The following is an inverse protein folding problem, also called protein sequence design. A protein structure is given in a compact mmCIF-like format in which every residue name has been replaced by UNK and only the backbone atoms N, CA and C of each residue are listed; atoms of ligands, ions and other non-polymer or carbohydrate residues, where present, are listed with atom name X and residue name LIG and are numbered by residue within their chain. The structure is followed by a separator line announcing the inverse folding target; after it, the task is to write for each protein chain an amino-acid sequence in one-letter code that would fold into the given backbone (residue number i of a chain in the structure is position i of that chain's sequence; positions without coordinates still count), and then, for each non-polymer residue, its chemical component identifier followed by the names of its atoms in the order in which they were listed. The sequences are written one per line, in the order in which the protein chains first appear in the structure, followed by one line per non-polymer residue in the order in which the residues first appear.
data_IF_952533504867
#
_entry.id   IF_952533504867
#
_cell.length_a   1.000
_cell.length_b   1.000
_cell.length_c   1.000
_cell.angle_alpha   90.00
_cell.angle_beta   90.00
_cell.angle_gamma   90.00
#
_symmetry.space_group_name_H-M   'P 1'
#
loop_
_entity.id
_entity.type
_entity.pdbx_description
1 polymer ?
#
# COMPACT_ATOMS: atom_id res chain seq x y z
N UNK A 1 -13.02 62.02 -32.62
CA UNK A 1 -11.49 62.27 -33.29
C UNK A 1 -10.87 61.55 -31.99
N UNK A 2 -10.05 60.34 -32.70
CA UNK A 2 -8.93 59.61 -32.35
C UNK A 2 -8.23 58.67 -33.20
N UNK A 3 -7.02 59.06 -33.93
CA UNK A 3 -6.51 58.06 -34.68
C UNK A 3 -5.61 56.88 -34.25
N UNK A 4 -5.85 55.47 -35.09
CA UNK A 4 -4.89 54.96 -35.44
C UNK A 4 -3.04 54.79 -35.77
N UNK A 5 -2.16 54.86 -35.13
CA UNK A 5 -1.01 54.90 -36.03
C UNK A 5 -0.05 53.74 -35.02
N UNK A 6 0.00 52.81 -35.73
CA UNK A 6 1.45 51.91 -35.36
C UNK A 6 1.40 51.03 -36.23
N UNK A 7 2.25 51.36 -37.07
CA UNK A 7 3.57 50.21 -38.01
C UNK A 7 4.81 49.64 -37.54
N UNK A 8 5.04 48.33 -37.59
CA UNK A 8 6.21 47.57 -37.79
C UNK A 8 7.35 47.63 -37.13
N UNK A 9 8.15 46.96 -36.19
CA UNK A 9 9.18 46.33 -37.17
C UNK A 9 9.69 45.06 -36.32
N UNK A 10 9.35 43.93 -36.72
CA UNK A 10 10.51 42.86 -36.24
C UNK A 10 12.12 42.96 -36.58
N UNK A 11 12.84 42.39 -35.11
CA UNK A 11 14.03 42.37 -34.81
C UNK A 11 14.51 41.04 -34.64
N UNK A 12 15.32 40.37 -36.02
CA UNK A 12 16.04 38.97 -35.75
C UNK A 12 17.01 39.14 -34.29
N UNK A 13 17.11 38.10 -33.81
CA UNK A 13 17.98 38.01 -32.41
C UNK A 13 19.53 37.36 -33.23
N UNK A 14 20.32 37.22 -32.56
CA UNK A 14 21.66 37.16 -32.80
C UNK A 14 22.26 35.64 -32.78
N UNK A 15 22.99 35.13 -33.36
CA UNK A 15 23.60 33.83 -33.46
C UNK A 15 24.41 33.77 -32.74
N UNK A 16 24.90 32.66 -31.57
CA UNK A 16 25.58 32.12 -30.60
C UNK A 16 26.76 31.40 -30.96
N UNK A 17 27.91 31.60 -30.86
CA UNK A 17 29.14 30.13 -31.65
C UNK A 17 29.14 29.22 -30.62
N UNK A 18 29.69 27.99 -30.61
CA UNK A 18 29.79 27.31 -29.58
C UNK A 18 30.91 26.88 -28.80
N UNK A 19 30.36 26.64 -26.97
CA UNK A 19 31.55 26.65 -26.31
C UNK A 19 31.99 24.81 -26.61
N UNK A 20 33.57 24.61 -25.60
CA UNK A 20 34.35 23.33 -26.10
C UNK A 20 33.67 22.73 -24.49
N UNK A 21 34.04 21.18 -25.23
CA UNK A 21 34.00 20.15 -24.36
C UNK A 21 35.10 20.04 -23.42
N UNK A 22 35.05 19.74 -21.99
CA UNK A 22 35.94 19.17 -21.27
C UNK A 22 36.02 17.31 -21.11
N UNK A 23 37.18 17.69 -21.68
CA UNK A 23 37.43 15.78 -21.83
C UNK A 23 38.18 15.42 -20.21
N UNK A 24 37.43 15.02 -19.38
CA UNK A 24 38.17 13.80 -18.18
C UNK A 24 37.96 12.43 -17.76
N UNK A 25 38.88 11.89 -18.13
CA UNK A 25 39.17 10.27 -17.83
C UNK A 25 39.53 10.19 -16.35
N UNK A 26 38.73 9.29 -15.77
CA UNK A 26 39.02 9.43 -14.61
C UNK A 26 39.18 7.86 -14.49
N UNK A 27 39.84 7.01 -13.95
CA UNK A 27 39.91 5.12 -13.54
C UNK A 27 39.38 4.98 -12.41
N UNK A 28 38.67 3.94 -12.29
CA UNK A 28 38.31 2.84 -11.24
C UNK A 28 39.14 2.30 -10.41
N UNK A 29 39.84 2.78 -9.24
CA UNK A 29 40.69 2.19 -8.22
C UNK A 29 39.86 1.16 -7.67
N UNK A 30 40.26 -0.08 -7.58
CA UNK A 30 39.61 -0.94 -6.84
C UNK A 30 40.94 -0.84 -5.49
N UNK A 31 40.08 -0.64 -4.03
CA UNK A 31 41.13 -1.41 -3.43
C UNK A 31 39.98 -2.36 -2.89
N UNK A 32 41.11 -3.80 -3.08
CA UNK A 32 40.58 -5.14 -1.91
C UNK A 32 41.30 -4.91 -0.89
N UNK A 33 40.99 -4.82 0.65
CA UNK A 33 41.67 -4.87 1.72
C UNK A 33 40.90 -5.81 2.82
N UNK A 34 41.19 -7.16 2.49
CA UNK A 34 40.87 -8.21 3.37
C UNK A 34 41.80 -7.68 4.86
N UNK A 35 41.11 -7.68 5.82
CA UNK A 35 41.49 -7.84 7.46
C UNK A 35 41.07 -8.83 8.34
N UNK A 36 41.69 -9.91 9.36
CA UNK A 36 40.35 -10.39 9.80
C UNK A 36 41.03 -10.18 11.40
N UNK A 37 40.05 -10.43 11.96
CA UNK A 37 39.64 -10.92 13.35
C UNK A 37 40.24 -10.04 14.41
N UNK A 38 39.61 -10.10 15.56
CA UNK A 38 38.73 -11.23 16.33
C UNK A 38 37.43 -10.44 17.33
N UNK A 39 36.66 -11.15 17.57
CA UNK A 39 35.72 -11.50 18.37
C UNK A 39 35.97 -11.01 19.68
N UNK A 40 35.36 -10.14 20.79
CA UNK A 40 35.54 -11.11 22.27
C UNK A 40 34.03 -11.58 22.55
N UNK A 41 33.85 -12.37 23.59
CA UNK A 41 32.52 -13.02 24.56
C UNK A 41 32.81 -12.04 25.70
N UNK A 42 31.80 -11.33 26.38
CA UNK A 42 31.76 -11.48 27.88
C UNK A 42 30.43 -11.26 28.31
N UNK A 43 29.36 -12.19 28.75
CA UNK A 43 28.08 -12.00 29.69
C UNK A 43 28.16 -10.84 30.78
N UNK A 44 26.96 -10.68 30.72
CA UNK A 44 26.53 -9.29 32.21
C UNK A 44 26.91 -10.33 33.25
N UNK A 45 27.37 -9.87 34.27
CA UNK A 45 27.46 -10.71 35.84
C UNK A 45 26.26 -9.86 36.54
N UNK A 46 25.53 -10.33 37.72
CA UNK A 46 24.81 -9.51 38.56
C UNK A 46 24.91 -8.67 39.14
N UNK A 47 24.26 -7.74 39.94
CA UNK A 47 23.86 -6.95 40.93
C UNK A 47 25.28 -6.12 41.92
N UNK A 48 24.71 -5.30 42.63
CA UNK A 48 23.55 -5.04 43.08
C UNK A 48 23.25 -2.97 43.71
N UNK A 49 22.16 -3.03 44.42
CA UNK A 49 21.80 -1.93 45.11
C UNK A 49 21.30 -0.56 44.74
N UNK A 50 20.68 -0.12 44.86
CA UNK A 50 19.41 1.03 45.44
C UNK A 50 18.41 1.31 46.35
N UNK A 51 19.44 1.86 47.86
CA UNK A 51 18.98 2.36 48.86
C UNK A 51 19.09 3.94 48.53
N UNK A 52 17.66 4.02 48.52
CA UNK A 52 17.35 5.60 49.37
C UNK A 52 16.12 5.81 49.93
N UNK A 53 15.58 5.99 50.93
CA UNK A 53 14.98 6.59 52.02
C UNK A 53 14.16 7.80 51.03
N UNK A 54 12.79 7.98 51.35
CA UNK A 54 12.03 8.79 52.32
C UNK A 54 12.43 9.81 52.45
N UNK A 55 11.60 10.79 51.38
CA UNK A 55 11.42 12.32 52.17
C UNK A 55 9.99 12.50 52.13
N UNK A 56 9.25 13.26 53.15
CA UNK A 56 8.04 13.52 53.52
C UNK A 56 8.08 15.01 52.97
N UNK A 57 7.02 15.25 51.86
CA UNK A 57 6.43 16.76 52.20
C UNK A 57 4.68 17.38 51.93
N UNK A 58 4.54 17.95 53.05
CA UNK A 58 3.82 18.07 53.00
C UNK A 58 3.26 19.49 52.26
N UNK A 59 1.56 19.68 52.18
CA UNK A 59 1.27 21.17 51.71
C UNK A 59 0.83 21.40 50.37
N UNK A 60 -0.04 21.50 50.26
CA UNK A 60 -1.14 22.56 50.38
C UNK A 60 -2.72 22.56 48.76
N UNK A 61 -3.33 22.13 49.42
CA UNK A 61 -4.85 21.91 48.70
C UNK A 61 -4.88 23.37 47.65
N UNK A 62 -5.28 23.69 46.19
CA UNK A 62 -6.46 25.00 46.36
C UNK A 62 -7.46 24.22 45.40
N UNK A 63 -8.59 25.31 45.89
CA UNK A 63 -9.83 25.24 45.56
C UNK A 63 -10.02 25.09 43.79
N UNK A 64 -10.64 24.16 43.39
CA UNK A 64 -10.98 23.78 42.05
C UNK A 64 -12.63 23.98 42.05
N UNK A 65 -12.60 25.10 41.12
CA UNK A 65 -14.38 25.49 40.82
C UNK A 65 -14.65 24.14 39.74
N UNK A 66 -15.68 23.53 39.95
CA UNK A 66 -16.71 22.62 39.05
C UNK A 66 -16.89 23.61 37.98
N UNK A 67 -16.44 22.88 36.97
CA UNK A 67 -17.24 23.46 35.61
C UNK A 67 -17.54 21.95 34.84
N UNK A 68 -19.30 22.11 35.20
CA UNK A 68 -20.01 21.05 34.67
C UNK A 68 -20.02 21.17 33.08
N UNK A 69 -19.19 20.01 32.30
CA UNK A 69 -19.85 19.73 30.43
C UNK A 69 -20.47 18.75 30.93
N UNK A 70 -21.10 19.45 30.13
CA UNK A 70 -21.92 18.08 29.94
C UNK A 70 -21.47 16.67 28.69
N UNK A 71 -21.71 15.26 29.68
CA UNK A 71 -21.32 14.19 29.06
C UNK A 71 -22.36 13.88 28.14
N UNK A 72 -21.77 13.70 26.78
CA UNK A 72 -22.74 12.82 25.53
C UNK A 72 -23.03 11.62 25.83
N UNK A 73 -23.26 11.04 25.57
CA UNK A 73 -23.40 9.34 25.92
C UNK A 73 -22.52 8.70 25.03
N UNK A 74 -22.21 7.22 25.77
CA UNK A 74 -21.59 6.52 24.34
C UNK A 74 -22.44 5.37 23.51
N UNK A 75 -21.86 5.83 22.20
CA UNK A 75 -22.95 5.04 21.25
C UNK A 75 -22.05 3.65 21.59
N UNK A 76 -22.37 2.50 22.38
CA UNK A 76 -22.10 1.15 21.95
C UNK A 76 -22.55 0.38 20.89
N UNK A 77 -21.73 0.08 19.99
CA UNK A 77 -21.51 -0.55 19.37
C UNK A 77 -21.46 -2.06 19.93
N UNK A 78 -22.33 -3.17 19.64
CA UNK A 78 -22.37 -4.64 19.77
C UNK A 78 -22.16 -5.33 19.21
N UNK A 79 -20.48 -6.20 18.88
CA UNK A 79 -20.30 -6.78 17.88
C UNK A 79 -21.29 -8.23 17.87
N UNK A 80 -22.05 -7.76 16.46
CA UNK A 80 -22.67 -9.29 16.38
C UNK A 80 -21.70 -10.24 15.78
N UNK A 81 -21.79 -11.69 16.77
CA UNK A 81 -21.56 -12.85 16.28
C UNK A 81 -22.22 -13.44 15.45
N UNK A 82 -21.76 -13.61 14.53
CA UNK A 82 -22.86 -14.41 13.09
C UNK A 82 -23.01 -16.01 13.13
N UNK A 83 -24.37 -15.98 14.04
CA UNK A 83 -24.72 -17.23 14.40
C UNK A 83 -25.76 -17.83 13.63
N UNK A 84 -26.01 -18.47 12.07
CA UNK A 84 -26.22 -19.04 11.15
C UNK A 84 -27.85 -19.59 11.93
N UNK A 85 -28.54 -19.27 11.66
CA UNK A 85 -30.06 -19.89 11.98
C UNK A 85 -30.94 -19.61 10.61
N UNK A 86 -31.62 -20.94 10.01
CA UNK A 86 -32.51 -20.74 8.88
C UNK A 86 -33.81 -20.21 9.30
N UNK A 87 -34.54 -19.53 9.06
CA UNK A 87 -36.69 -19.81 8.75
C UNK A 87 -37.04 -18.33 7.80
N UNK A 88 -37.57 -18.96 6.80
CA UNK A 88 -38.87 -19.46 6.37
C UNK A 88 -39.57 -17.85 6.22
N UNK A 89 -40.08 -17.79 4.98
CA UNK A 89 -41.18 -17.12 4.54
C UNK A 89 -42.47 -17.18 5.07
N UNK A 90 -42.64 -15.28 5.05
CA UNK A 90 -44.30 -15.00 5.34
C UNK A 90 -44.49 -13.74 4.60
N UNK A 91 -45.15 -13.31 3.70
CA UNK A 91 -45.80 -12.40 2.90
C UNK A 91 -46.99 -11.98 4.17
N UNK A 92 -47.29 -10.81 3.84
CA UNK A 92 -48.71 -10.12 3.39
C UNK A 92 -48.71 -8.63 2.59
N UNK A 93 -49.24 -8.91 1.46
CA UNK A 93 -50.07 -7.86 0.69
C UNK A 93 -51.06 -6.64 1.40
N UNK A 94 -50.26 -5.67 0.29
CA UNK A 94 -51.45 -4.15 -0.26
C UNK A 94 -51.96 -3.51 0.90
N UNK A 95 -51.85 -1.86 0.64
CA UNK A 95 -52.43 -0.84 0.34
C UNK A 95 -52.33 -0.21 -0.68
N UNK A 96 -53.13 0.77 -1.34
CA UNK A 96 -52.56 1.63 -2.28
C UNK A 96 -53.68 2.67 -1.83
N UNK A 97 -52.71 3.78 -2.49
CA UNK A 97 -53.36 5.17 -3.04
C UNK A 97 -52.74 5.82 -4.02
N UNK A 98 -53.83 6.37 -4.96
CA UNK A 98 -53.15 6.83 -6.07
C UNK A 98 -53.17 8.42 -6.16
N UNK A 99 -52.13 9.27 -6.67
CA UNK A 99 -52.36 10.45 -7.53
C UNK A 99 -51.61 10.80 -8.89
N UNK A 100 -51.85 10.99 -10.18
CA UNK A 100 -51.87 10.94 -11.45
C UNK A 100 -50.87 12.46 -11.49
N UNK A 101 -49.98 12.07 -12.32
CA UNK A 101 -49.05 12.75 -13.62
C UNK A 101 -49.24 14.82 -13.35
N UNK A 102 -48.59 15.25 -14.04
CA UNK A 102 -47.78 15.05 -15.69
C UNK A 102 -46.59 15.49 -16.02
N UNK A 103 -45.76 14.04 -16.73
CA UNK A 103 -44.83 14.29 -18.29
C UNK A 103 -44.15 15.47 -18.75
N UNK A 104 -42.73 14.92 -18.90
CA UNK A 104 -42.24 14.91 -20.13
C UNK A 104 -40.35 14.89 -19.75
N UNK A 105 -39.54 14.82 -21.22
CA UNK A 105 -39.19 13.63 -21.24
C UNK A 105 -37.36 13.62 -21.11
N UNK A 106 -36.87 12.09 -21.30
CA UNK A 106 -35.20 12.16 -21.97
C UNK A 106 -34.58 12.30 -20.70
N UNK A 107 -32.99 11.65 -20.63
CA UNK A 107 -32.62 10.43 -21.43
C UNK A 107 -31.94 9.22 -21.00
N UNK A 108 -32.44 8.25 -20.42
CA UNK A 108 -31.32 7.46 -19.57
C UNK A 108 -30.71 6.45 -20.74
N UNK A 109 -29.07 6.89 -20.33
CA UNK A 109 -28.31 5.66 -20.54
C UNK A 109 -27.60 4.85 -19.46
N UNK A 110 -27.55 3.71 -19.50
CA UNK A 110 -26.88 3.00 -18.10
C UNK A 110 -26.04 2.19 -19.02
N UNK A 111 -24.74 2.37 -18.70
CA UNK A 111 -23.84 1.77 -19.34
C UNK A 111 -23.60 0.38 -18.85
N UNK A 112 -24.17 -0.69 -18.78
CA UNK A 112 -24.39 -2.08 -18.72
C UNK A 112 -22.86 -2.26 -18.45
N UNK A 113 -22.05 -2.31 -17.36
CA UNK A 113 -20.42 -2.96 -17.03
C UNK A 113 -21.12 -4.76 -17.60
N UNK A 114 -20.29 -4.99 -18.89
CA UNK A 114 -20.35 -6.31 -19.43
C UNK A 114 -19.17 -6.87 -18.59
N UNK A 115 -19.66 -7.94 -18.27
CA UNK A 115 -18.29 -8.94 -17.56
C UNK A 115 -17.03 -9.27 -18.83
N UNK A 116 -16.56 -8.93 -18.92
CA UNK A 116 -15.46 -8.98 -19.60
C UNK A 116 -14.47 -10.68 -19.47
N UNK A 117 -15.06 -11.45 -20.31
CA UNK A 117 -14.69 -12.91 -20.07
C UNK A 117 -13.01 -12.92 -19.94
N UNK A 118 -12.56 -13.75 -18.91
CA UNK A 118 -11.29 -13.55 -18.75
C UNK A 118 -10.93 -14.78 -19.86
N UNK A 119 -10.20 -14.52 -20.88
CA UNK A 119 -9.92 -15.17 -22.31
C UNK A 119 -8.34 -15.83 -21.26
N UNK A 120 -8.75 -17.80 -21.50
CA UNK A 120 -7.53 -18.43 -20.52
C UNK A 120 -6.53 -18.38 -21.92
N UNK A 121 -5.44 -17.66 -21.99
CA UNK A 121 -4.23 -17.43 -22.21
C UNK A 121 -3.59 -19.11 -22.47
N UNK A 122 -3.93 -19.17 -23.67
CA UNK A 122 -3.15 -21.05 -24.37
C UNK A 122 -1.65 -20.80 -24.11
N UNK A 123 -1.63 -21.48 -22.83
CA UNK A 123 0.14 -21.95 -22.51
C UNK A 123 0.99 -22.64 -24.18
N UNK A 124 1.79 -22.31 -24.72
CA UNK A 124 2.55 -22.77 -25.93
C UNK A 124 3.48 -23.54 -24.81
N UNK A 125 2.97 -24.51 -25.41
CA UNK A 125 3.97 -25.92 -24.51
C UNK A 125 5.57 -26.10 -25.58
N UNK A 126 6.42 -25.27 -24.90
CA UNK A 126 7.82 -25.61 -25.75
C UNK A 126 8.29 -26.92 -25.05
N UNK A 127 8.52 -27.97 -25.55
CA UNK A 127 9.04 -29.51 -25.32
C UNK A 127 10.43 -29.09 -25.11
N UNK A 128 11.29 -29.19 -24.45
CA UNK A 128 12.45 -29.58 -24.28
C UNK A 128 12.64 -31.24 -23.48
N UNK A 129 12.84 -32.04 -23.52
CA UNK A 129 13.29 -33.26 -22.68
C UNK A 129 14.23 -33.04 -22.19
N UNK A 130 14.77 -33.65 -21.10
CA UNK A 130 15.87 -34.66 -20.72
C UNK A 130 15.35 -35.41 -19.36
N UNK A 131 15.23 -36.30 -19.93
CA UNK A 131 14.73 -37.82 -18.95
C UNK A 131 15.96 -38.43 -18.64
N UNK A 132 15.91 -38.33 -17.82
CA UNK A 132 17.83 -39.04 -16.81
C UNK A 132 17.30 -40.40 -16.52
N UNK A 133 17.22 -41.14 -17.66
CA UNK A 133 17.37 -42.39 -17.22
C UNK A 133 17.94 -42.91 -15.79
N UNK A 134 17.43 -43.77 -14.92
CA UNK A 134 18.26 -44.37 -13.64
C UNK A 134 18.88 -45.74 -14.31
N UNK A 135 19.92 -45.97 -14.56
CA UNK A 135 21.03 -46.86 -14.22
C UNK A 135 20.84 -48.08 -13.30
N UNK A 136 20.46 -48.90 -14.04
CA UNK A 136 20.31 -50.48 -12.63
C UNK A 136 21.66 -51.45 -13.21
N UNK A 137 22.61 -51.15 -12.28
CA UNK A 137 23.72 -51.86 -11.69
C UNK A 137 23.06 -53.35 -11.10
N UNK A 138 23.14 -55.14 -11.87
CA UNK A 138 22.84 -55.92 -11.62
C UNK A 138 23.30 -56.63 -10.16
N UNK A 139 22.75 -57.30 -9.68
CA UNK A 139 22.60 -59.13 -9.28
C UNK A 139 21.74 -59.58 -9.19
N UNK A 140 21.59 -60.83 -10.26
CA UNK A 140 22.18 -61.75 -10.08
C UNK A 140 21.47 -63.33 -9.21
N UNK A 141 20.05 -63.60 -9.93
CA UNK A 141 20.24 -65.09 -8.95
C UNK A 141 19.31 -65.98 -10.50
N UNK A 142 19.49 -67.18 -10.50
CA UNK A 142 19.29 -68.09 -11.52
C UNK A 142 17.64 -69.39 -11.26
N UNK A 143 18.06 -69.70 -12.61
CA UNK A 143 17.08 -70.87 -13.04
C UNK A 143 15.29 -70.64 -12.90
N UNK A 144 14.42 -70.48 -14.25
CA UNK A 144 14.37 -72.27 -14.44
C UNK A 144 13.54 -71.67 -15.88
N UNK A 145 14.23 -73.02 -16.57
CA UNK A 145 13.27 -73.08 -18.11
C UNK A 145 11.95 -73.19 -18.30
N UNK A 146 11.16 -72.60 -19.15
CA UNK A 146 10.20 -73.34 -20.05
C UNK A 146 10.34 -72.65 -21.44
N UNK A 147 10.40 -73.15 -22.51
CA UNK A 147 10.08 -72.71 -24.18
C UNK A 147 8.73 -72.32 -23.62
N UNK A 148 8.28 -71.43 -24.29
CA UNK A 148 6.87 -70.99 -25.38
C UNK A 148 7.41 -70.03 -25.99
N UNK A 149 6.72 -69.96 -27.27
CA UNK A 149 7.03 -69.26 -28.51
C UNK A 149 6.78 -67.45 -27.98
N UNK A 150 7.70 -66.59 -28.94
CA UNK A 150 7.27 -65.85 -29.34
C UNK A 150 5.98 -64.83 -30.10
N UNK A 151 5.65 -64.12 -28.91
CA UNK A 151 5.06 -62.90 -29.39
C UNK A 151 5.90 -61.73 -28.68
N UNK A 152 5.94 -61.00 -29.15
CA UNK A 152 6.95 -59.53 -29.25
C UNK A 152 5.94 -58.89 -28.10
N UNK A 153 5.71 -58.80 -26.58
CA UNK A 153 4.95 -57.85 -25.70
C UNK A 153 5.01 -56.28 -27.00
N UNK A 154 4.55 -56.16 -27.20
CA UNK A 154 3.93 -54.73 -27.88
C UNK A 154 4.03 -53.77 -27.07
N UNK A 155 5.06 -53.31 -25.91
CA UNK A 155 5.52 -52.45 -24.63
C UNK A 155 5.26 -50.95 -24.74
N UNK A 156 4.98 -50.48 -26.21
CA UNK A 156 3.89 -49.65 -25.85
C UNK A 156 2.82 -49.67 -26.16
N UNK A 157 2.00 -50.76 -26.14
CA UNK A 157 -0.05 -50.60 -26.03
C UNK A 157 0.23 -51.11 -24.44
N UNK A 158 1.00 -52.15 -23.42
CA UNK A 158 1.10 -52.34 -22.40
C UNK A 158 1.41 -50.86 -21.37
N UNK A 159 2.19 -49.74 -21.63
CA UNK A 159 2.45 -48.81 -21.25
C UNK A 159 1.45 -47.26 -21.69
N UNK A 160 0.93 -47.41 -22.96
CA UNK A 160 -0.22 -46.63 -23.52
C UNK A 160 -1.20 -46.28 -22.03
N UNK A 161 -1.68 -46.98 -21.64
CA UNK A 161 -2.79 -46.73 -20.59
C UNK A 161 -2.20 -46.23 -19.08
N UNK A 162 -0.82 -46.48 -18.71
CA UNK A 162 -0.12 -45.97 -17.66
C UNK A 162 0.48 -44.42 -18.15
N UNK A 163 0.79 -44.44 -19.05
CA UNK A 163 1.21 -42.85 -19.56
C UNK A 163 0.05 -41.87 -19.85
N UNK A 164 -1.32 -42.45 -19.96
CA UNK A 164 -2.44 -41.53 -19.97
C UNK A 164 -3.02 -41.28 -19.17
N UNK A 165 -3.05 -42.32 -18.15
CA UNK A 165 -3.43 -42.16 -16.84
C UNK A 165 -2.58 -41.01 -16.15
N UNK A 166 -0.99 -41.14 -16.45
CA UNK A 166 0.18 -40.30 -15.71
C UNK A 166 -0.31 -38.84 -16.07
N UNK A 167 -0.96 -38.81 -17.37
CA UNK A 167 -0.68 -37.29 -17.82
C UNK A 167 -1.62 -36.63 -17.23
N UNK A 168 -3.03 -37.32 -17.42
CA UNK A 168 -4.25 -36.78 -16.95
C UNK A 168 -4.31 -36.77 -15.53
N UNK A 169 -3.09 -37.43 -14.61
CA UNK A 169 -3.06 -37.30 -12.74
C UNK A 169 -2.47 -35.91 -12.96
N UNK A 170 -1.55 -35.70 -13.64
CA UNK A 170 -0.61 -34.52 -14.03
C UNK A 170 -1.50 -33.38 -14.29
N UNK A 171 -2.48 -33.43 -14.81
CA UNK A 171 -3.05 -32.25 -15.56
C UNK A 171 -3.87 -31.92 -14.61
N UNK A 172 -4.72 -32.58 -13.68
CA UNK A 172 -5.61 -32.71 -12.45
C UNK A 172 -4.79 -32.48 -11.57
N UNK A 173 -3.82 -32.86 -11.21
CA UNK A 173 -2.58 -32.12 -9.78
C UNK A 173 -2.66 -30.30 -10.41
N UNK A 174 -1.90 -30.42 -11.60
CA UNK A 174 -2.16 -28.69 -11.90
C UNK A 174 -3.05 -28.18 -11.68
N UNK A 175 -4.25 -28.36 -12.16
CA UNK A 175 -5.64 -27.73 -12.10
C UNK A 175 -5.92 -27.65 -11.00
N UNK A 176 -5.66 -28.36 -9.76
CA UNK A 176 -6.15 -28.32 -8.43
C UNK A 176 -5.05 -27.81 -7.94
N UNK A 177 -3.59 -27.55 -7.80
CA UNK A 177 -3.09 -26.62 -7.82
C UNK A 177 -2.73 -24.91 -7.81
N UNK A 178 -3.52 -24.96 -9.27
CA UNK A 178 -4.12 -23.32 -10.06
C UNK A 178 -5.16 -23.08 -8.74
N UNK A 179 -6.34 -24.03 -8.82
CA UNK A 179 -7.75 -23.73 -8.29
C UNK A 179 -7.47 -23.38 -6.74
N UNK A 180 -6.21 -24.08 -5.84
CA UNK A 180 -6.02 -23.79 -4.69
C UNK A 180 -5.48 -22.57 -4.60
N UNK A 181 -4.19 -22.24 -5.52
CA UNK A 181 -3.63 -21.09 -5.27
C UNK A 181 -4.54 -20.25 -5.62
N UNK A 182 -5.17 -19.84 -6.29
CA UNK A 182 -6.42 -19.06 -7.16
C UNK A 182 -7.08 -18.68 -5.74
N UNK A 183 -8.01 -19.51 -5.00
CA UNK A 183 -8.93 -19.21 -3.91
C UNK A 183 -7.86 -18.60 -2.81
N UNK A 184 -7.04 -19.29 -2.40
CA UNK A 184 -6.01 -18.92 -1.50
C UNK A 184 -5.90 -16.93 -1.63
N UNK A 185 -5.54 -16.74 -2.74
CA UNK A 185 -5.42 -15.30 -3.30
C UNK A 185 -6.47 -13.84 -3.25
N UNK A 186 -7.50 -14.71 -4.12
CA UNK A 186 -8.98 -14.06 -3.22
C UNK A 186 -9.63 -14.01 -2.63
N UNK A 187 -9.56 -15.16 -1.78
CA UNK A 187 -9.78 -15.32 -0.02
C UNK A 187 -9.28 -13.98 0.55
N UNK A 188 -7.67 -13.91 0.49
CA UNK A 188 -6.82 -13.05 1.04
C UNK A 188 -7.35 -11.32 0.14
N UNK A 189 -7.37 -11.29 -0.81
CA UNK A 189 -7.86 -10.00 -1.43
C UNK A 189 -9.65 -9.64 -0.88
N UNK A 190 -10.57 -10.46 -0.27
CA UNK A 190 -11.64 -10.40 0.10
C UNK A 190 -11.45 -9.97 1.52
N UNK A 191 -10.45 -10.50 2.04
CA UNK A 191 -10.00 -10.16 3.71
C UNK A 191 -10.00 -8.96 3.54
N UNK A 192 -8.83 -8.49 2.78
CA UNK A 192 -7.73 -7.00 2.69
C UNK A 192 -9.69 -5.71 2.32
N UNK A 193 -10.40 -6.33 1.10
CA UNK A 193 -11.20 -5.63 0.88
C UNK A 193 -12.51 -5.20 2.10
N UNK A 194 -12.61 -6.63 3.06
CA UNK A 194 -13.55 -6.50 4.43
C UNK A 194 -13.30 -5.56 5.39
N UNK A 195 -11.50 -5.88 5.44
CA UNK A 195 -11.12 -4.98 6.30
C UNK A 195 -10.86 -3.44 6.42
N UNK A 196 -10.92 -3.28 4.96
CA UNK A 196 -11.04 -1.57 4.66
C UNK A 196 -11.40 -0.97 5.51
N UNK A 197 -11.02 0.14 6.09
CA UNK A 197 -11.89 1.41 7.00
C UNK A 197 -12.69 2.22 6.13
N UNK A 198 -12.38 2.41 5.10
CA UNK A 198 -13.11 3.23 4.01
C UNK A 198 -13.30 2.37 2.42
N UNK A 199 -14.54 2.54 1.89
CA UNK A 199 -14.70 2.18 0.90
C UNK A 199 -13.96 3.37 -0.62
N UNK A 200 -13.04 2.01 -1.24
CA UNK A 200 -13.07 3.17 -2.52
C UNK A 200 -13.77 4.45 -3.24
N UNK A 201 -15.07 4.34 -3.17
CA UNK A 201 -16.02 5.48 -3.39
C UNK A 201 -16.20 6.89 -2.47
N UNK A 202 -16.07 5.63 -1.10
CA UNK A 202 -16.09 6.79 -0.22
C UNK A 202 -15.11 8.23 0.17
N UNK A 203 -13.52 7.67 -0.43
CA UNK A 203 -12.25 8.07 -0.95
C UNK A 203 -12.87 9.47 -2.15
N UNK A 204 -13.36 8.56 -2.77
CA UNK A 204 -13.57 9.49 -4.30
C UNK A 204 -14.49 11.10 -3.42
N UNK A 205 -15.56 10.59 -2.75
CA UNK A 205 -16.72 11.20 -2.24
C UNK A 205 -16.22 12.10 -1.56
N UNK A 206 -15.09 11.92 -0.75
CA UNK A 206 -14.21 12.76 0.55
C UNK A 206 -13.70 13.59 -0.74
N UNK A 207 -13.22 13.14 -1.84
CA UNK A 207 -12.23 14.43 -2.52
C UNK A 207 -12.84 15.18 -3.01
N UNK A 208 -13.81 14.77 -3.59
CA UNK A 208 -15.43 15.60 -4.59
C UNK A 208 -15.94 16.82 -3.63
N UNK A 209 -16.44 16.09 -2.54
CA UNK A 209 -16.95 17.46 -1.42
C UNK A 209 -15.63 17.66 -1.15
N UNK A 210 -14.46 18.33 -1.10
CA UNK A 210 -13.68 18.56 -0.90
C UNK A 210 -12.61 19.70 -2.03
N UNK A 211 -13.57 20.06 -2.93
CA UNK A 211 -12.71 20.50 -4.06
C UNK A 211 -12.55 22.15 -3.61
N UNK A 212 -12.18 22.65 -2.83
CA UNK A 212 -11.87 23.61 -2.49
C UNK A 212 -10.63 23.55 -1.40
N UNK A 213 -10.35 21.99 -1.16
CA UNK A 213 -8.81 21.76 -0.33
C UNK A 213 -8.07 21.80 -1.56
N UNK A 214 -7.14 22.94 -1.16
CA UNK A 214 -6.46 23.13 -3.19
C UNK A 214 -4.92 22.51 -2.72
N UNK A 215 -3.74 22.37 -3.48
CA UNK A 215 -2.25 22.13 -2.92
C UNK A 215 -1.99 23.53 -2.23
N UNK A 216 -2.16 24.40 -2.77
CA UNK A 216 -1.58 25.95 -1.51
C UNK A 216 -2.31 25.82 -0.14
N UNK A 217 -3.48 25.30 -0.01
CA UNK A 217 -4.12 25.56 1.30
C UNK A 217 -3.30 24.05 2.14
N UNK A 218 -2.83 23.05 1.51
CA UNK A 218 -2.22 22.06 1.94
C UNK A 218 -0.86 22.57 2.24
N UNK A 219 -0.29 22.91 1.29
CA UNK A 219 1.14 23.42 1.44
C UNK A 219 1.26 24.87 2.89
N UNK A 220 0.18 25.49 3.11
CA UNK A 220 0.14 26.04 4.44
C UNK A 220 -0.18 25.21 5.69
N UNK A 221 -0.90 24.61 5.42
CA UNK A 221 -0.67 23.24 6.84
C UNK A 221 0.50 22.94 7.32
N UNK A 222 0.73 22.36 6.27
CA UNK A 222 2.25 21.24 6.11
C UNK A 222 2.96 22.45 6.61
N UNK A 223 3.45 23.65 6.23
CA UNK A 223 4.30 24.93 6.66
C UNK A 223 4.24 24.86 8.44
N UNK A 224 2.47 25.18 8.96
CA UNK A 224 2.50 25.16 9.95
C UNK A 224 2.61 23.93 10.41
N UNK A 225 2.61 23.18 10.33
CA UNK A 225 3.06 21.58 10.83
C UNK A 225 4.23 21.37 11.19
N UNK A 226 5.05 22.08 10.39
CA UNK A 226 6.66 22.27 10.26
C UNK A 226 6.87 23.03 11.72
N UNK A 227 6.01 24.51 11.47
CA UNK A 227 6.56 24.99 12.52
C UNK A 227 6.32 24.92 14.11
N UNK A 228 5.11 23.99 14.07
CA UNK A 228 4.03 23.92 15.52
C UNK A 228 4.56 22.30 16.27
N UNK A 229 5.12 21.78 15.15
CA UNK A 229 5.01 20.61 15.60
C UNK A 229 6.87 19.93 15.52
N UNK A 230 7.34 20.02 14.06
CA UNK A 230 8.98 19.49 13.85
C UNK A 230 9.57 20.51 14.24
N UNK A 231 9.77 21.53 14.45
CA UNK A 231 10.91 22.52 14.76
C UNK A 231 10.61 22.72 15.88
N UNK A 232 9.90 22.26 17.14
CA UNK A 232 9.44 21.58 18.25
C UNK A 232 10.45 20.20 18.63
N UNK A 233 10.54 19.29 17.97
CA UNK A 233 11.01 17.72 18.00
C UNK A 233 10.10 17.12 18.22
N UNK A 234 8.58 17.72 18.08
CA UNK A 234 7.57 16.42 18.42
C UNK A 234 7.29 15.36 16.65
N UNK A 235 7.89 14.36 16.89
CA UNK A 235 7.23 13.26 16.20
C UNK A 235 6.07 12.66 16.12
N UNK A 236 5.44 12.31 17.23
CA UNK A 236 3.91 12.37 17.97
C UNK A 236 3.57 13.38 17.66
N UNK A 237 1.89 13.20 17.52
CA UNK A 237 0.89 14.38 18.39
C UNK A 237 -0.45 13.56 18.41
N UNK A 238 -1.19 14.33 19.05
CA UNK A 238 -2.08 14.01 19.76
C UNK A 238 -2.89 14.64 17.96
N UNK A 239 -4.44 13.17 17.97
CA UNK A 239 -5.53 13.64 16.95
C UNK A 239 -5.84 15.29 17.14
N UNK A 240 -6.40 15.49 18.31
CA UNK A 240 -6.91 16.48 18.32
C UNK A 240 -6.38 18.34 18.36
N UNK A 241 -4.84 18.05 18.84
CA UNK A 241 -4.22 18.90 18.94
C UNK A 241 -3.64 19.05 16.85
N UNK A 242 -3.42 17.91 16.55
CA UNK A 242 -3.29 18.57 14.83
C UNK A 242 -4.48 18.68 14.36
N UNK A 243 -5.75 18.45 14.57
CA UNK A 243 -6.51 18.76 13.70
C UNK A 243 -7.46 20.51 13.89
N UNK A 244 -7.04 21.30 15.17
CA UNK A 244 -7.11 22.24 15.79
C UNK A 244 -6.40 23.13 15.02
N UNK A 245 -4.87 22.33 14.70
CA UNK A 245 -4.21 23.45 14.08
C UNK A 245 -4.52 23.20 12.64
N UNK A 246 -4.98 22.23 11.36
CA UNK A 246 -5.46 22.84 10.25
C UNK A 246 -6.66 23.20 10.20
N UNK A 247 -7.47 23.21 11.38
CA UNK A 247 -9.17 23.95 11.30
C UNK A 247 -8.81 25.40 11.37
N UNK A 248 -7.58 26.07 12.38
CA UNK A 248 -7.23 27.22 12.05
C UNK A 248 -6.77 27.36 11.25
N UNK A 249 -5.45 27.07 10.67
CA UNK A 249 -4.99 27.25 9.12
C UNK A 249 -6.11 27.81 8.07
N UNK A 250 -7.06 26.34 8.00
CA UNK A 250 -8.39 26.50 6.99
C UNK A 250 -9.33 27.72 7.03
N UNK A 251 -9.70 28.28 8.51
CA UNK A 251 -10.13 29.47 8.66
C UNK A 251 -9.24 30.38 8.46
N UNK A 252 -8.16 30.61 8.66
CA UNK A 252 -6.82 31.63 8.28
C UNK A 252 -7.53 32.14 6.92
N UNK A 253 -7.17 31.07 5.84
CA UNK A 253 -7.28 31.16 4.81
C UNK A 253 -8.30 31.75 3.53
N UNK A 254 -9.60 30.71 4.23
CA UNK A 254 -10.29 31.12 3.40
C UNK A 254 -12.10 31.07 4.13
N UNK A 255 -11.46 31.63 5.73
CA UNK A 255 -12.83 32.08 6.81
C UNK A 255 -13.36 30.93 7.35
N UNK A 256 -14.12 31.54 8.21
CA UNK A 256 -14.81 30.37 9.21
C UNK A 256 -15.57 29.60 8.82
N UNK A 257 -16.42 29.74 7.60
CA UNK A 257 -17.15 28.00 6.94
C UNK A 257 -16.13 27.16 6.56
N UNK A 258 -14.65 27.37 6.18
CA UNK A 258 -14.04 26.58 5.35
C UNK A 258 -13.73 25.50 6.36
N UNK A 259 -14.36 24.24 5.95
CA UNK A 259 -14.34 23.01 7.15
C UNK A 259 -14.02 21.98 6.20
N UNK A 260 -13.35 20.98 6.28
CA UNK A 260 -13.34 19.36 5.38
C UNK A 260 -14.65 19.06 5.62
N UNK A 261 -15.34 18.72 4.58
CA UNK A 261 -16.82 18.06 4.14
C UNK A 261 -16.29 16.72 4.30
N UNK A 262 -17.11 15.76 4.90
CA UNK A 262 -17.04 14.27 5.24
C UNK A 262 -16.16 14.53 6.06
N UNK A 263 -15.25 14.93 7.21
CA UNK A 263 -14.47 15.04 8.01
C UNK A 263 -14.52 13.65 8.99
N UNK A 264 -15.57 13.22 8.77
CA UNK A 264 -16.06 11.94 9.79
C UNK A 264 -15.48 10.49 9.26
N UNK A 265 -15.40 10.73 8.09
CA UNK A 265 -14.20 9.48 7.28
C UNK A 265 -13.10 9.64 7.67
N UNK A 266 -12.19 10.76 8.06
CA UNK A 266 -11.01 11.09 8.87
C UNK A 266 -11.08 10.50 9.89
N UNK A 267 -12.06 10.90 11.00
CA UNK A 267 -12.20 10.39 12.22
C UNK A 267 -12.39 9.02 12.23
N UNK A 268 -13.14 8.45 10.99
CA UNK A 268 -12.86 6.28 11.14
C UNK A 268 -11.43 6.24 11.07
N UNK A 269 -10.71 6.64 10.16
CA UNK A 269 -9.42 6.02 9.99
C UNK A 269 -8.20 6.58 11.33
N UNK A 270 -8.42 7.27 11.77
CA UNK A 270 -8.03 7.80 12.40
C UNK A 270 -8.13 7.06 14.16
N UNK A 271 -9.73 6.74 14.39
CA UNK A 271 -9.91 6.03 15.65
C UNK A 271 -9.34 4.38 15.60
N UNK A 272 -9.85 3.83 14.09
CA UNK A 272 -9.58 2.95 13.95
C UNK A 272 -7.92 2.42 13.80
N UNK A 273 -7.29 3.23 13.83
CA UNK A 273 -5.33 3.29 14.45
C UNK A 273 -4.64 3.47 15.67
N UNK A 274 -5.98 4.22 16.30
CA UNK A 274 -5.91 4.33 17.52
C UNK A 274 -6.17 2.83 18.33
N UNK A 275 -7.20 2.57 17.72
CA UNK A 275 -7.84 0.93 18.54
C UNK A 275 -7.13 0.10 18.49
N UNK A 276 -5.95 0.33 17.40
CA UNK A 276 -5.32 -1.17 16.62
C UNK A 276 -3.59 -0.67 17.85
N UNK A 277 -3.67 0.43 17.85
CA UNK A 277 -2.24 0.76 19.11
C UNK A 277 -3.01 0.63 20.20
N UNK A 278 -4.24 0.58 20.72
CA UNK A 278 -4.12 0.47 22.16
C UNK A 278 -4.68 -1.00 22.16
N UNK A 279 -5.10 -1.97 21.42
CA UNK A 279 -5.20 -3.56 21.23
C UNK A 279 -3.53 -3.94 20.99
N UNK A 280 -2.12 -3.21 20.83
CA UNK A 280 -1.02 -3.76 20.36
C UNK A 280 -0.14 -3.49 21.92
N UNK A 281 -0.59 -2.21 22.71
CA UNK A 281 0.02 -2.21 23.90
C UNK A 281 -0.54 -3.11 25.03
N UNK A 282 -1.82 -3.13 25.10
CA UNK A 282 -1.99 -3.95 25.92
C UNK A 282 -2.12 -5.30 25.63
N UNK A 283 -1.54 -5.76 24.86
CA UNK A 283 -0.65 -7.30 24.84
C UNK A 283 0.77 -7.15 25.70
N UNK A 284 1.56 -6.03 25.42
CA UNK A 284 2.93 -5.63 25.92
C UNK A 284 2.94 -5.35 26.97
N UNK A 285 1.77 -5.41 27.38
CA UNK A 285 1.81 -4.83 29.36
C UNK A 285 0.66 -5.51 30.31
N UNK A 286 1.33 -6.69 30.18
CA UNK A 286 0.63 -7.81 31.03
C UNK A 286 0.07 -7.11 32.59
N UNK A 287 0.12 -5.99 32.45
CA UNK A 287 0.22 -5.05 34.15
C UNK A 287 -1.45 -4.20 34.22
N UNK A 288 -2.39 -4.81 35.37
CA UNK A 288 -2.97 -4.16 35.58
C UNK A 288 -3.34 -2.58 35.27
N UNK A 289 -2.76 -2.05 34.44
CA UNK A 289 -2.80 -0.56 34.26
C UNK A 289 -4.12 0.31 33.56
N UNK A 290 -4.81 0.50 33.96
CA UNK A 290 -6.05 1.11 33.90
C UNK A 290 -5.89 1.83 32.09
N UNK A 291 -7.57 1.74 31.91
CA UNK A 291 -7.48 2.31 30.84
C UNK A 291 -7.14 3.51 30.69
N UNK A 292 -5.89 3.58 29.74
CA UNK A 292 -5.68 4.57 29.26
C UNK A 292 -6.87 5.31 28.30
N UNK A 293 -6.91 6.92 28.29
CA UNK A 293 -7.85 7.18 27.52
C UNK A 293 -7.64 7.19 26.06
N UNK A 294 -8.61 6.54 25.44
CA UNK A 294 -7.81 5.93 23.91
C UNK A 294 -7.90 7.92 23.19
N UNK A 295 -8.41 8.60 23.21
CA UNK A 295 -8.06 10.00 22.80
C UNK A 295 -6.99 10.47 23.35
N UNK A 296 -6.02 10.09 24.51
CA UNK A 296 -5.21 10.78 24.96
C UNK A 296 -2.84 9.95 23.55
N UNK A 297 -3.74 8.67 23.22
CA UNK A 297 -2.63 8.16 21.89
C UNK A 297 -2.13 9.06 21.48
N UNK A 298 -0.97 9.36 21.38
CA UNK A 298 0.15 9.97 19.99
C UNK A 298 0.08 9.82 19.02
N UNK A 299 -0.33 9.96 17.73
CA UNK A 299 0.16 9.55 16.51
C UNK A 299 0.77 9.67 15.71
N UNK A 300 1.80 9.27 14.92
CA UNK A 300 2.88 9.53 14.52
C UNK A 300 2.57 10.81 13.32
N UNK A 301 3.41 12.00 13.19
CA UNK A 301 2.74 13.11 12.49
C UNK A 301 2.69 12.74 10.53
N UNK A 302 3.70 11.62 10.54
CA UNK A 302 3.40 10.58 8.58
C UNK A 302 2.35 10.30 8.93
N UNK A 303 1.72 9.85 9.41
CA UNK A 303 0.42 8.89 9.36
C UNK A 303 -0.64 9.94 9.42
N UNK A 304 -0.62 10.91 9.92
CA UNK A 304 -1.52 12.24 10.47
C UNK A 304 -1.76 12.82 8.81
N UNK A 305 -0.56 13.22 8.52
CA UNK A 305 -0.61 13.66 6.71
C UNK A 305 -1.35 13.04 5.91
N UNK A 306 -0.99 11.68 5.99
CA UNK A 306 -1.25 11.02 5.03
C UNK A 306 -2.55 10.69 5.50
N UNK A 307 -3.34 10.55 6.55
CA UNK A 307 -4.68 10.74 6.11
C UNK A 307 -5.47 12.02 6.21
N UNK A 308 -5.03 13.23 6.45
CA UNK A 308 -5.34 14.26 5.17
C UNK A 308 -5.26 14.44 4.00
N UNK A 309 -4.35 13.38 3.57
CA UNK A 309 -4.39 13.78 1.78
C UNK A 309 -5.57 12.61 1.45
N UNK A 310 -6.26 12.26 2.11
CA UNK A 310 -7.40 11.44 2.06
C UNK A 310 -8.20 12.36 1.14
N UNK A 311 -8.62 13.65 1.61
CA UNK A 311 -9.36 14.74 1.28
C UNK A 311 -8.70 15.75 0.31
N UNK A 312 -7.49 15.53 -0.23
CA UNK A 312 -6.91 16.75 -1.17
C UNK A 312 -7.41 16.52 -2.02
N UNK A 313 -7.93 17.64 -2.63
CA UNK A 313 -8.64 16.83 -4.28
C UNK A 313 -7.67 17.83 -5.26
N UNK A 314 -6.51 16.35 -5.48
CA UNK A 314 -5.88 17.14 -6.62
C UNK A 314 -5.73 15.88 -7.31
N UNK A 315 -4.78 16.58 -8.61
CA UNK A 315 -4.38 15.51 -9.68
C UNK A 315 -3.28 14.51 -8.88
N UNK A 316 -3.18 13.18 -9.20
CA UNK A 316 -2.54 12.33 -8.61
C UNK A 316 -0.69 12.57 -8.19
N UNK A 317 -0.11 13.22 -9.99
CA UNK A 317 1.13 13.67 -9.68
C UNK A 317 1.29 14.85 -8.33
N UNK A 318 0.32 15.86 -8.11
CA UNK A 318 0.25 16.77 -7.37
C UNK A 318 0.58 15.79 -5.93
N UNK A 319 -0.10 15.42 -5.61
CA UNK A 319 -0.25 14.23 -4.22
C UNK A 319 0.87 13.26 -3.87
N UNK A 320 1.11 12.92 -5.04
CA UNK A 320 2.57 11.97 -4.41
C UNK A 320 3.60 13.05 -4.43
N UNK A 321 3.55 14.79 -5.37
CA UNK A 321 4.58 15.64 -4.78
C UNK A 321 4.59 16.00 -3.04
N UNK A 322 3.66 16.14 -3.00
CA UNK A 322 2.90 16.89 -1.19
C UNK A 322 2.86 15.78 -0.58
N UNK A 323 2.79 14.11 -0.82
CA UNK A 323 3.31 13.11 0.67
C UNK A 323 5.20 13.19 0.43
N UNK A 324 5.74 13.13 -0.52
CA UNK A 324 7.39 12.61 -0.76
C UNK A 324 7.74 14.43 -0.33
N UNK A 325 7.44 15.10 -0.44
CA UNK A 325 7.25 16.73 0.58
C UNK A 325 6.84 16.48 1.85
N UNK A 326 6.17 15.64 2.47
CA UNK A 326 5.81 15.55 3.83
C UNK A 326 6.88 14.37 4.48
N UNK A 327 7.20 13.60 3.80
CA UNK A 327 8.14 12.64 4.02
C UNK A 327 9.40 13.37 4.67
N UNK A 328 9.69 14.05 3.75
CA UNK A 328 11.03 15.08 4.04
C UNK A 328 10.66 16.23 5.17
N UNK A 329 10.24 16.19 5.42
CA UNK A 329 9.59 17.43 6.76
C UNK A 329 9.29 16.69 7.59
N UNK A 330 8.57 15.39 7.74
CA UNK A 330 8.90 14.78 8.89
C UNK A 330 10.42 14.17 9.41
N UNK A 331 11.64 13.96 8.99
CA UNK A 331 12.32 13.72 9.23
C UNK A 331 13.52 14.50 9.40
N UNK A 332 13.55 15.59 9.17
CA UNK A 332 14.31 16.55 8.77
C UNK A 332 15.06 17.11 10.70
N UNK A 333 15.49 16.49 11.53
CA UNK A 333 16.06 16.39 12.54
C UNK A 333 17.72 16.77 12.31
N UNK A 334 18.22 16.70 11.38
CA UNK A 334 19.89 17.10 10.73
C UNK A 334 20.69 16.24 9.39
N UNK A 335 19.29 16.58 8.61
CA UNK A 335 20.37 16.42 7.21
C UNK A 335 20.07 17.57 6.39
N UNK A 336 21.47 17.89 5.83
CA UNK A 336 21.28 19.32 4.85
C UNK A 336 20.84 18.85 3.92
N UNK A 337 19.83 20.45 3.84
CA UNK A 337 18.94 20.19 3.18
C UNK A 337 19.38 20.01 1.06
N UNK A 338 20.07 19.76 0.94
CA UNK A 338 21.29 20.26 -0.13
C UNK A 338 20.49 18.60 -1.08
N UNK A 339 20.13 17.33 -0.29
CA UNK A 339 19.95 16.49 -1.15
C UNK A 339 17.83 16.25 -1.00
N UNK A 340 17.45 16.52 -2.59
CA UNK A 340 16.07 16.15 -2.76
C UNK A 340 15.34 15.15 -2.75
N UNK A 341 16.16 13.93 -1.76
CA UNK A 341 16.05 12.70 -1.54
C UNK A 341 15.60 12.56 0.17
N UNK A 342 14.93 11.11 -0.30
CA UNK A 342 14.55 10.54 1.16
C UNK A 342 15.07 8.91 1.49
N UNK A 343 15.27 8.69 2.21
CA UNK A 343 15.69 7.60 2.76
C UNK A 343 14.48 6.71 2.41
N UNK A 344 15.30 5.07 2.15
CA UNK A 344 14.02 3.88 1.66
C UNK A 344 13.16 3.54 2.85
N UNK A 345 13.53 3.30 4.12
CA UNK A 345 12.98 3.50 5.24
C UNK A 345 11.81 4.57 5.18
N UNK A 346 11.89 5.71 5.38
CA UNK A 346 11.05 6.92 5.23
C UNK A 346 9.57 6.70 3.98
N UNK A 347 10.05 6.32 3.02
CA UNK A 347 9.23 5.73 1.91
C UNK A 347 8.55 4.74 2.22
N UNK A 348 9.05 3.74 2.80
CA UNK A 348 7.99 2.42 3.39
C UNK A 348 7.35 2.73 4.54
N UNK A 349 8.01 3.59 4.98
CA UNK A 349 6.40 4.08 6.36
C UNK A 349 5.66 4.61 5.83
N UNK A 350 5.94 5.82 4.86
CA UNK A 350 4.72 6.57 4.10
C UNK A 350 3.86 5.47 3.20
N UNK A 351 4.51 3.91 2.80
CA UNK A 351 3.80 3.41 2.33
C UNK A 351 2.95 2.66 3.41
N UNK A 352 3.48 2.26 4.31
CA UNK A 352 2.68 1.33 5.36
C UNK A 352 1.66 2.40 6.29
N UNK A 353 1.68 3.53 5.76
CA UNK A 353 0.68 4.81 6.27
C UNK A 353 -0.38 4.79 5.03
N UNK A 354 -0.19 4.63 3.62
CA UNK A 354 -0.99 4.73 2.73
C UNK A 354 -2.26 3.49 3.11
N UNK A 355 -0.97 2.16 3.25
CA UNK A 355 -1.77 0.59 3.41
C UNK A 355 -3.01 1.04 5.08
N UNK A 356 -2.87 1.94 5.67
CA UNK A 356 -3.66 1.92 6.65
C UNK A 356 -4.34 3.21 6.56
N UNK A 357 -4.48 3.86 5.87
CA UNK A 357 -5.25 4.57 5.38
C UNK A 357 -6.53 4.50 4.51
N UNK A 358 -6.25 3.01 3.75
CA UNK A 358 -6.85 2.34 2.67
C UNK A 358 -6.73 2.87 1.36
N UNK A 359 -5.40 3.88 0.79
CA UNK A 359 -5.04 4.49 -0.20
C UNK A 359 -4.45 3.85 -1.07
N UNK A 360 -4.28 2.58 -0.98
CA UNK A 360 -3.75 1.33 -2.19
C UNK A 360 -4.52 0.24 -2.03
N UNK A 361 -4.29 -0.08 -3.44
CA UNK A 361 -5.44 -1.32 -4.05
C UNK A 361 -5.21 -2.44 -3.08
N UNK A 362 -6.34 -3.39 -3.22
CA UNK A 362 -5.77 -4.72 -2.27
C UNK A 362 -5.39 -5.38 -3.07
N UNK A 363 -5.49 -5.84 -4.23
CA UNK A 363 -4.28 -6.72 -5.28
C UNK A 363 -3.18 -6.26 -5.12
N UNK A 364 -2.76 -5.16 -5.22
CA UNK A 364 -1.42 -5.10 -5.02
C UNK A 364 -0.47 -5.31 -3.73
N UNK A 365 -1.26 -4.94 -2.44
CA UNK A 365 -0.45 -5.10 -1.22
C UNK A 365 -0.24 -7.11 -1.01
N UNK A 366 -0.87 -7.83 -1.89
CA UNK A 366 -1.10 -9.71 -2.19
C UNK A 366 0.24 -10.06 -2.29
N UNK A 367 1.44 -10.33 -1.35
CA UNK A 367 2.52 -11.15 -1.66
C UNK A 367 2.33 -12.48 -1.91
N UNK A 368 3.41 -12.83 -2.81
CA UNK A 368 3.24 -14.35 -3.04
C UNK A 368 4.61 -14.50 -1.78
N UNK A 369 4.41 -15.41 -0.82
CA UNK A 369 5.15 -16.11 -0.16
C UNK A 369 6.23 -16.88 -0.57
N UNK A 370 7.53 -17.19 0.38
CA UNK A 370 8.61 -18.45 -0.10
C UNK A 370 8.22 -19.60 -0.31
N UNK A 371 6.80 -20.07 -0.01
CA UNK A 371 6.40 -21.68 0.31
C UNK A 371 5.63 -21.63 -1.21
N UNK A 372 6.54 -22.20 -2.06
CA UNK A 372 6.09 -22.74 -3.51
C UNK A 372 5.17 -24.15 -3.37
N UNK A 373 5.35 -24.83 -2.10
CA UNK A 373 4.98 -26.48 -2.07
C UNK A 373 3.97 -26.81 -1.69
N UNK A 374 3.47 -27.41 -1.34
CA UNK A 374 2.56 -28.23 -2.20
C UNK A 374 1.39 -26.78 -3.43
N UNK A 375 1.51 -25.91 -3.11
CA UNK A 375 0.71 -24.51 -3.87
C UNK A 375 1.56 -23.34 -3.14
N UNK A 376 1.29 -22.33 -3.79
CA UNK A 376 1.87 -21.46 -3.73
C UNK A 376 0.93 -20.33 -2.46
N UNK A 377 1.47 -20.03 -1.21
CA UNK A 377 0.88 -19.19 -0.81
C UNK A 377 1.02 -17.72 -0.83
N UNK A 378 -0.18 -16.84 -0.18
CA UNK A 378 -0.05 -15.17 -0.32
C UNK A 378 -0.13 -15.40 1.14
N UNK A 379 0.61 -13.70 1.36
CA UNK A 379 0.06 -12.77 2.68
C UNK A 379 -0.42 -11.85 2.25
N UNK A 380 -0.44 -10.66 3.11
CA UNK A 380 -0.55 -8.91 2.67
C UNK A 380 0.77 -8.57 3.40
N UNK A 381 1.40 -7.98 2.44
CA UNK A 381 2.94 -7.50 1.90
C UNK A 381 2.77 -6.45 3.23
N UNK A 382 3.60 -6.06 3.60
CA UNK A 382 4.50 -5.07 4.73
C UNK A 382 4.99 -3.90 3.83
N UNK A 383 4.77 -2.79 4.04
CA UNK A 383 5.54 -1.51 3.30
C UNK A 383 7.10 -1.86 3.10
N UNK A 384 7.73 -2.11 4.47
CA UNK A 384 9.30 -2.12 4.10
C UNK A 384 10.11 -3.02 3.50
N UNK A 385 9.53 -4.22 3.86
CA UNK A 385 10.02 -5.60 3.38
C UNK A 385 9.86 -6.08 1.99
N UNK A 386 8.07 -5.78 2.06
CA UNK A 386 7.66 -6.66 0.13
C UNK A 386 7.35 -5.98 -0.43
N UNK A 387 6.74 -4.77 -0.05
CA UNK A 387 6.17 -3.56 -0.98
C UNK A 387 7.25 -2.66 -2.12
N UNK A 388 8.14 -1.84 -1.08
CA UNK A 388 8.71 -1.25 -1.29
C UNK A 388 10.24 -1.86 -2.12
N UNK A 389 10.75 -3.28 -1.17
CA UNK A 389 11.30 -3.91 -2.00
C UNK A 389 10.88 -4.42 -3.16
N UNK A 390 9.99 -4.75 -3.64
CA UNK A 390 9.26 -5.39 -4.71
C UNK A 390 9.55 -4.23 -6.08
N UNK A 391 8.92 -3.12 -5.60
CA UNK A 391 8.82 -2.33 -6.78
C UNK A 391 10.20 -2.36 -7.23
N UNK A 392 11.06 -1.58 -6.48
CA UNK A 392 12.61 -1.25 -6.38
C UNK A 392 13.38 -2.40 -6.99
N UNK A 393 13.31 -3.71 -7.04
CA UNK A 393 13.63 -4.77 -7.44
C UNK A 393 12.61 -5.27 -8.60
N UNK A 394 12.06 -4.72 -8.96
CA UNK A 394 11.17 -4.90 -10.28
C UNK A 394 10.49 -6.49 -10.02
N UNK A 395 9.97 -6.82 -9.29
CA UNK A 395 8.87 -7.71 -9.05
C UNK A 395 7.49 -7.11 -8.95
N UNK A 396 6.90 -7.33 -10.30
CA UNK A 396 5.66 -6.31 -10.88
C UNK A 396 5.36 -5.88 -12.55
N UNK A 397 6.70 -5.86 -12.74
CA UNK A 397 6.71 -6.30 -14.13
C UNK A 397 6.92 -7.40 -15.22
N UNK A 398 6.98 -7.16 -15.99
CA UNK A 398 7.18 -8.23 -16.95
C UNK A 398 8.49 -9.43 -15.87
N UNK A 399 8.47 -10.65 -15.82
CA UNK A 399 9.80 -10.98 -15.29
C UNK A 399 11.19 -11.21 -16.09
N UNK A 400 12.36 -10.23 -15.13
CA UNK A 400 13.50 -10.26 -15.81
C UNK A 400 13.25 -8.38 -16.10
N UNK A 401 12.29 -7.37 -16.14
CA UNK A 401 12.35 -5.96 -16.37
C UNK A 401 12.91 -5.59 -15.13
N UNK A 402 13.78 -4.45 -15.41
CA UNK A 402 14.19 -3.58 -14.59
C UNK A 402 13.35 -2.78 -13.43
N UNK A 403 14.07 -2.92 -12.18
CA UNK A 403 13.33 -2.28 -10.91
C UNK A 403 12.89 -0.68 -11.58
N UNK A 404 11.90 -0.38 -11.24
CA UNK A 404 11.45 0.86 -11.23
C UNK A 404 12.16 2.48 -11.07
N UNK A 405 12.81 1.91 -9.79
CA UNK A 405 14.39 2.99 -9.71
C UNK A 405 15.17 2.10 -9.93
N UNK A 406 16.46 3.02 -9.63
CA UNK A 406 17.79 2.83 -10.65
C UNK A 406 18.52 2.14 -9.63
N UNK A 407 18.21 2.06 -8.25
CA UNK A 407 19.57 1.47 -7.33
C UNK A 407 18.03 0.50 -6.68
N UNK A 408 18.66 -0.76 -5.61
CA UNK A 408 17.53 -1.44 -5.13
C UNK A 408 17.79 -1.14 -3.47
N UNK A 409 18.89 -0.52 -3.39
CA UNK A 409 18.91 0.50 -1.99
C UNK A 409 19.65 1.33 -2.40
N UNK A 410 19.64 2.11 -1.15
CA UNK A 410 20.11 3.53 -1.21
C UNK A 410 18.89 4.74 -1.42
N UNK A 411 19.29 6.01 -1.43
CA UNK A 411 18.05 7.16 -1.54
C UNK A 411 17.48 7.31 -2.37
N UNK A 412 16.35 7.64 -2.27
CA UNK A 412 15.19 7.90 -3.59
C UNK A 412 15.03 9.23 -3.89
N UNK A 413 14.41 9.47 -4.95
CA UNK A 413 14.30 10.88 -5.51
C UNK A 413 13.12 10.90 -5.75
N UNK A 414 11.81 11.98 -5.91
CA UNK A 414 10.83 12.19 -5.99
C UNK A 414 9.92 11.77 -7.14
N UNK A 415 10.85 11.16 -8.38
CA UNK A 415 10.63 10.60 -9.21
C UNK A 415 10.44 8.97 -8.81
N UNK A 416 11.03 8.60 -8.02
CA UNK A 416 11.50 7.43 -7.98
C UNK A 416 10.39 6.68 -6.96
N UNK A 417 10.05 8.07 -6.22
CA UNK A 417 8.86 7.61 -5.20
C UNK A 417 7.33 7.18 -5.98
N UNK A 418 7.21 8.48 -6.64
CA UNK A 418 6.25 8.58 -7.60
C UNK A 418 5.86 6.95 -8.88
N UNK A 419 7.19 6.51 -9.25
CA UNK A 419 7.38 5.39 -10.27
C UNK A 419 7.34 4.27 -8.91
N UNK A 420 7.54 4.62 -7.73
CA UNK A 420 6.75 3.38 -6.87
C UNK A 420 5.41 3.20 -6.66
N UNK A 421 4.64 4.36 -6.56
CA UNK A 421 3.25 4.42 -6.38
C UNK A 421 3.04 3.92 -6.96
N UNK A 422 2.53 4.18 -8.26
CA UNK A 422 2.70 3.86 -9.99
C UNK A 422 2.40 2.35 -10.04
N UNK A 423 3.64 1.39 -9.51
CA UNK A 423 3.95 0.31 -9.63
C UNK A 423 2.66 -0.61 -9.56
N UNK A 424 2.55 -1.49 -10.05
CA UNK A 424 1.88 -2.79 -10.02
C UNK A 424 1.60 -3.43 -8.11
N UNK A 425 2.77 -3.18 -7.89
CA UNK A 425 2.77 -3.94 -6.32
C UNK A 425 2.83 -3.02 -5.22
N UNK A 426 2.37 -1.61 -5.40
CA UNK A 426 2.00 -0.38 -4.67
C UNK A 426 0.80 -0.11 -4.88
N UNK A 427 0.66 0.56 -6.37
CA UNK A 427 -0.46 1.03 -7.03
C UNK A 427 -1.39 1.64 -5.80
N UNK A 428 -0.85 3.21 -5.22
CA UNK A 428 -1.40 4.29 -5.23
C UNK A 428 -2.87 4.57 -6.15
N UNK A 429 -4.23 4.26 -5.10
CA UNK A 429 -5.43 5.14 -5.88
C UNK A 429 -5.71 4.67 -7.34
N UNK A 430 -5.22 3.16 -7.67
CA UNK A 430 -5.68 2.49 -8.58
C UNK A 430 -5.02 3.07 -9.75
N UNK A 431 -3.70 3.67 -10.19
CA UNK A 431 -2.82 4.83 -11.06
C UNK A 431 -2.77 3.18 -11.80
N UNK A 432 -2.16 2.17 -11.37
CA UNK A 432 -1.64 0.96 -12.18
C UNK A 432 -2.59 0.35 -13.16
N UNK A 433 -3.71 0.49 -13.21
CA UNK A 433 -5.13 -0.25 -14.17
C UNK A 433 -5.50 0.97 -14.80
N UNK A 434 -4.67 2.69 -15.08
CA UNK A 434 -5.49 3.08 -16.14
C UNK A 434 -4.39 2.32 -17.21
N UNK A 435 -4.79 1.69 -18.14
CA UNK A 435 -4.24 1.01 -19.01
C UNK A 435 -3.38 2.09 -20.03
N UNK A 436 -1.63 2.25 -19.91
CA UNK A 436 -1.95 2.80 -21.29
C UNK A 436 -2.17 2.36 -22.42
N UNK A 437 -3.47 3.10 -23.07
CA UNK A 437 -4.27 2.93 -23.90
C UNK A 437 -3.21 2.80 -25.03
N UNK A 438 -2.68 1.87 -25.73
CA UNK A 438 -1.45 1.63 -26.29
C UNK A 438 -1.98 2.47 -27.49
N UNK A 439 -1.30 3.60 -27.86
CA UNK A 439 -0.89 4.20 -28.97
C UNK A 439 -0.22 2.53 -29.77
N UNK A 440 -1.34 2.15 -30.57
CA UNK A 440 -0.42 0.87 -31.42
C UNK A 440 -0.32 1.94 -32.69
N UNK A 441 0.60 2.66 -32.56
CA UNK A 441 1.39 3.30 -33.79
C UNK A 441 1.56 1.79 -34.59
N UNK A 442 0.37 1.37 -35.03
CA UNK A 442 0.59 0.66 -36.60
C UNK A 442 1.18 1.92 -37.77
N UNK A 443 3.22 1.78 -37.76
CA UNK A 443 3.54 2.25 -38.97
C UNK A 443 2.90 2.03 -40.06
N UNK A 444 1.95 2.73 -40.78
CA UNK A 444 1.34 2.21 -41.92
C UNK A 444 2.79 2.60 -42.91
N UNK A 445 3.55 1.53 -43.54
CA UNK A 445 4.67 1.26 -44.07
C UNK A 445 3.95 1.31 -45.99
#
# INVERSE_FOLDING_TARGET
MFQPQLSARAGDPPELSPQPQPSNNTPCMTITSRLLLPVPSSAPACSPYTTTSRSRTTGSHPSMRRIQIATARPWRLRSATCAIARSKTRTPSTSSVARTDPMMPTSLRPRLCASTEWSVGSARLLSSATVTTPDSSEKADDKSKNKSKKDNPNIFLDNLGKIFLSTIGAVLLMLLRSTKSNNSRTALREDVESTSILDPLEIDDLRVANSDFTVDVWEKIVERVKVEFIDRGRRNVNYAEFLSLVMHCMKEMKGEGFTIQLGHLLDRVVIAEVERLAEVNANEDDSDVASTDAFEIELPLSFLVATLSLALNSPVADRVRLLFEAIRLVDEAGVDESENQASGEQVAEMIRNLQKTCQLTPDAQIVETNCKVPYQTYRVGTGDEDLTRRARGGYGGKKGSPGVTSCAEGPLTQDDFHAILNSRTVCAWGECFIRKSGRTSTSDV
#
